data_IF_296401104498
#
_entry.id   IF_296401104498
#
_cell.length_a   1.000
_cell.length_b   1.000
_cell.length_c   1.000
_cell.angle_alpha   90.00
_cell.angle_beta   90.00
_cell.angle_gamma   90.00
#
_symmetry.space_group_name_H-M   'P 1'
#
loop_
_entity.id
_entity.type
_entity.pdbx_description
1 polymer ?
#
# COMPACT_ATOMS: atom_id res chain seq x y z
N UNK A 1 -26.64 19.47 -2.57
CA UNK A 1 -26.16 18.38 -0.95
C UNK A 1 -25.24 17.53 -1.86
N UNK A 2 -23.68 17.96 -1.58
CA UNK A 2 -22.78 17.15 -2.50
C UNK A 2 -22.91 16.30 -1.62
N UNK A 3 -22.90 14.85 -2.13
CA UNK A 3 -22.20 13.79 -1.64
C UNK A 3 -20.69 13.66 -1.83
N UNK A 4 -19.94 13.71 -0.53
CA UNK A 4 -18.71 13.60 -0.50
C UNK A 4 -17.95 12.40 -1.07
N UNK A 5 -17.24 11.95 -2.17
CA UNK A 5 -16.80 10.97 -2.47
C UNK A 5 -15.72 10.69 -1.55
N UNK A 6 -15.73 9.14 -1.04
CA UNK A 6 -15.24 8.46 0.61
C UNK A 6 -14.02 8.53 -0.48
N UNK A 7 -13.03 8.67 -0.16
CA UNK A 7 -11.31 8.32 -0.58
C UNK A 7 -11.17 9.03 -1.68
N UNK A 8 -10.89 10.39 -2.25
CA UNK A 8 -9.94 10.77 -3.21
C UNK A 8 -8.50 10.49 -2.80
N UNK A 9 -8.23 9.56 -3.18
CA UNK A 9 -6.89 8.22 -3.49
C UNK A 9 -5.73 9.24 -4.75
N UNK A 10 -6.06 10.08 -5.33
CA UNK A 10 -6.09 10.79 -6.54
C UNK A 10 -5.51 9.36 -7.70
N UNK A 11 -5.32 9.77 -8.80
CA UNK A 11 -4.97 8.64 -9.86
C UNK A 11 -3.88 8.83 -10.41
N UNK A 12 -2.82 8.75 -10.49
CA UNK A 12 -1.21 8.86 -11.32
C UNK A 12 -1.60 7.71 -12.85
N UNK A 13 -2.31 8.03 -14.02
CA UNK A 13 -1.49 7.77 -15.23
C UNK A 13 0.04 7.22 -15.54
N UNK A 14 0.08 6.08 -14.58
CA UNK A 14 1.22 5.39 -14.64
C UNK A 14 1.44 4.19 -15.15
N UNK A 15 2.00 3.30 -16.23
CA UNK A 15 1.72 2.04 -16.51
C UNK A 15 1.94 1.07 -15.19
N UNK A 16 1.29 0.09 -14.82
CA UNK A 16 1.47 -0.87 -13.69
C UNK A 16 2.87 -1.43 -13.84
N UNK A 17 3.09 -1.26 -12.87
CA UNK A 17 4.79 -1.58 -12.44
C UNK A 17 4.77 -3.24 -12.17
N UNK A 18 5.31 -4.28 -13.03
CA UNK A 18 5.20 -5.63 -13.13
C UNK A 18 6.29 -6.37 -11.93
N UNK A 19 5.88 -6.70 -10.73
CA UNK A 19 6.77 -7.49 -9.77
C UNK A 19 7.26 -8.80 -10.09
N UNK A 20 8.27 -8.81 -10.06
CA UNK A 20 9.20 -10.54 -11.18
C UNK A 20 9.44 -11.10 -9.59
N UNK A 21 8.86 -11.99 -9.44
CA UNK A 21 9.33 -13.08 -7.96
C UNK A 21 10.58 -13.72 -8.61
N UNK A 22 11.74 -14.12 -7.64
CA UNK A 22 12.71 -15.08 -8.28
C UNK A 22 12.81 -16.35 -8.41
N UNK A 23 11.76 -16.93 -7.46
CA UNK A 23 11.19 -18.00 -7.80
C UNK A 23 9.62 -18.00 -8.24
N UNK A 24 9.75 -19.44 -9.30
CA UNK A 24 8.14 -19.52 -9.64
C UNK A 24 6.97 -20.49 -8.65
N UNK A 25 7.51 -20.32 -7.91
CA UNK A 25 6.23 -20.98 -6.35
C UNK A 25 5.94 -19.92 -5.77
N UNK A 26 4.73 -20.36 -5.62
CA UNK A 26 3.81 -19.60 -5.04
C UNK A 26 3.52 -19.05 -3.67
N UNK A 27 3.50 -18.22 -2.95
CA UNK A 27 3.33 -18.52 -1.47
C UNK A 27 2.23 -17.99 -1.08
N UNK A 28 1.58 -19.22 -0.54
CA UNK A 28 0.28 -19.41 -0.14
C UNK A 28 0.15 -19.40 1.55
N UNK A 29 -0.14 -18.70 2.53
CA UNK A 29 -0.13 -18.64 3.73
C UNK A 29 -1.42 -18.88 4.39
N UNK A 30 -1.86 -19.50 5.03
CA UNK A 30 -2.69 -19.18 6.11
C UNK A 30 -2.95 -17.99 7.26
N UNK A 31 -4.30 -17.60 7.31
CA UNK A 31 -4.94 -16.41 7.67
C UNK A 31 -3.97 -16.45 9.35
N UNK A 32 -3.90 -15.82 9.78
CA UNK A 32 -3.42 -16.01 11.45
C UNK A 32 -5.10 -15.92 12.09
N UNK A 33 -4.84 -16.51 13.34
CA UNK A 33 -6.58 -16.54 14.46
C UNK A 33 -6.85 -15.04 14.92
N UNK A 34 -7.66 -14.75 14.33
CA UNK A 34 -8.09 -13.28 14.65
C UNK A 34 -10.01 -14.27 15.67
N UNK A 35 -9.52 -13.00 16.42
CA UNK A 35 -11.10 -12.95 17.60
C UNK A 35 -12.76 -12.42 16.41
N UNK A 36 -13.77 -12.96 17.27
CA UNK A 36 -14.68 -12.37 16.37
C UNK A 36 -15.07 -11.00 15.86
N UNK A 37 -14.29 -9.80 16.77
CA UNK A 37 -14.47 -8.60 16.81
C UNK A 37 -13.54 -8.13 15.90
N UNK A 38 -12.47 -8.84 15.91
CA UNK A 38 -11.49 -8.56 14.83
C UNK A 38 -11.65 -8.59 13.58
N UNK A 39 -12.56 -9.49 13.29
CA UNK A 39 -13.01 -10.35 11.73
C UNK A 39 -14.01 -9.20 11.46
N UNK A 40 -15.02 -8.90 12.32
CA UNK A 40 -15.95 -8.17 12.10
C UNK A 40 -15.53 -6.69 11.41
N UNK A 41 -14.14 -6.25 11.90
CA UNK A 41 -13.62 -5.27 11.68
C UNK A 41 -12.63 -5.18 10.34
N UNK A 42 -12.20 -6.50 10.21
CA UNK A 42 -11.62 -6.91 8.95
C UNK A 42 -12.58 -7.25 7.68
N UNK A 43 -13.84 -7.47 7.29
CA UNK A 43 -14.76 -7.35 6.96
C UNK A 43 -15.47 -6.47 6.55
N UNK A 44 -15.61 -5.34 7.21
CA UNK A 44 -16.22 -3.69 7.28
C UNK A 44 -14.86 -3.15 6.65
N UNK A 45 -13.96 -2.89 6.80
CA UNK A 45 -12.94 -2.49 6.33
C UNK A 45 -12.52 -3.09 4.52
N UNK A 46 -12.65 -4.44 4.36
CA UNK A 46 -12.98 -4.87 2.60
C UNK A 46 -13.55 -4.53 1.96
N UNK A 47 -14.72 -4.27 2.68
CA UNK A 47 -16.15 -3.91 2.03
C UNK A 47 -16.12 -2.53 1.58
N UNK A 48 -15.56 -1.39 2.49
CA UNK A 48 -15.40 -0.26 2.17
C UNK A 48 -13.89 0.09 1.04
N UNK A 49 -12.83 -1.00 1.14
CA UNK A 49 -12.24 -0.68 0.25
C UNK A 49 -12.61 -1.29 -1.18
N UNK A 50 -13.47 -2.55 -1.23
CA UNK A 50 -14.02 -2.85 -2.47
C UNK A 50 -15.53 -1.94 -3.28
N UNK A 51 -16.17 -1.31 -2.28
CA UNK A 51 -16.53 -0.26 -2.84
C UNK A 51 -16.16 1.22 -3.36
N UNK A 52 -14.78 1.43 -2.72
CA UNK A 52 -13.94 2.17 -3.50
C UNK A 52 -13.22 1.78 -4.57
N UNK A 53 -13.25 0.44 -4.93
CA UNK A 53 -12.41 0.43 -6.09
C UNK A 53 -11.29 0.10 -5.97
N UNK A 54 -10.44 0.12 -4.66
CA UNK A 54 -9.14 0.03 -4.78
C UNK A 54 -8.45 -1.16 -4.43
N UNK A 55 -9.25 -2.44 -3.75
CA UNK A 55 -9.11 -4.04 -4.31
C UNK A 55 -10.14 -4.53 -4.98
N UNK A 56 -9.85 -5.50 -5.39
CA UNK A 56 -10.88 -6.40 -6.59
C UNK A 56 -10.75 -8.01 -5.87
N UNK A 57 -11.90 -9.12 -6.02
CA UNK A 57 -11.44 -10.08 -6.13
C UNK A 57 -10.73 -10.83 -7.05
N UNK A 58 -9.51 -11.94 -6.81
CA UNK A 58 -8.97 -12.23 -7.48
C UNK A 58 -8.92 -13.81 -7.36
N UNK A 59 -8.61 -14.71 -7.98
CA UNK A 59 -8.05 -16.25 -7.75
C UNK A 59 -6.67 -16.55 -7.86
N UNK A 60 -5.76 -16.26 -6.99
CA UNK A 60 -4.67 -16.02 -7.48
C UNK A 60 -4.17 -16.95 -6.52
N UNK A 61 -2.79 -17.93 -7.14
CA UNK A 61 -2.54 -19.02 -6.39
C UNK A 61 -1.31 -18.39 -5.08
N UNK A 62 -0.90 -16.63 -4.61
CA UNK A 62 -0.60 -16.37 -3.80
C UNK A 62 -1.94 -15.85 -2.68
N UNK A 63 -1.43 -15.83 -1.29
CA UNK A 63 -2.35 -15.97 -0.15
C UNK A 63 -1.50 -15.51 1.03
N UNK A 64 -1.79 -13.88 1.30
CA UNK A 64 -0.97 -13.66 2.17
C UNK A 64 -1.87 -13.15 3.82
N UNK A 65 -1.58 -13.71 4.79
CA UNK A 65 -2.79 -13.15 5.91
C UNK A 65 -2.42 -11.99 6.30
N UNK A 66 -3.91 -11.48 7.05
CA UNK A 66 -4.20 -10.14 7.22
C UNK A 66 -3.45 -9.86 8.75
N UNK A 67 -3.33 -8.72 9.56
CA UNK A 67 -3.00 -8.19 10.64
C UNK A 67 -4.13 -7.02 10.99
N UNK A 68 -4.49 -6.62 12.20
CA UNK A 68 -5.14 -5.37 12.85
C UNK A 68 -3.62 -4.81 13.71
N UNK A 69 -3.64 -3.57 13.02
CA UNK A 69 -2.56 -2.37 13.71
C UNK A 69 -3.33 -1.51 14.39
N UNK A 70 -3.44 -1.82 15.95
CA UNK A 70 -3.50 -0.21 16.44
C UNK A 70 -2.97 0.66 16.33
N UNK A 71 -3.14 2.25 16.21
CA UNK A 71 -2.52 3.36 15.90
C UNK A 71 -2.57 4.02 17.66
N UNK A 72 -1.21 4.68 17.63
CA UNK A 72 -1.33 4.70 19.46
C UNK A 72 -2.07 6.25 20.07
N UNK A 73 -3.05 6.72 18.67
CA UNK A 73 -4.21 8.00 19.24
C UNK A 73 -5.37 6.75 20.05
N UNK A 74 -6.08 6.93 21.07
CA UNK A 74 -7.04 6.89 21.51
C UNK A 74 -7.97 5.25 21.22
N UNK A 75 -7.07 4.04 20.90
CA UNK A 75 -7.00 2.59 20.68
C UNK A 75 -8.45 2.36 19.53
N UNK A 76 -9.23 3.64 18.96
CA UNK A 76 -9.98 3.21 18.63
C UNK A 76 -9.99 2.44 16.85
N UNK A 77 -9.18 3.26 16.07
CA UNK A 77 -8.67 3.30 15.00
C UNK A 77 -7.70 1.73 14.20
N UNK A 78 -7.87 0.84 13.84
CA UNK A 78 -7.02 -0.34 13.51
C UNK A 78 -7.00 -0.05 11.89
N UNK A 79 -5.71 -0.59 11.83
CA UNK A 79 -5.38 -0.62 10.06
C UNK A 79 -5.19 -2.09 10.02
N UNK A 80 -5.87 -2.20 8.86
CA UNK A 80 -6.05 -3.11 7.64
C UNK A 80 -4.45 -3.72 7.82
N UNK A 81 -3.31 -4.40 7.69
CA UNK A 81 -2.19 -4.76 6.93
C UNK A 81 -2.01 -6.14 6.90
N UNK A 82 -1.39 -6.01 5.80
CA UNK A 82 -1.42 -6.90 4.80
C UNK A 82 0.04 -7.51 5.20
N UNK A 83 0.64 -8.99 5.45
CA UNK A 83 1.79 -9.44 5.64
C UNK A 83 2.42 -9.88 4.54
N UNK A 84 3.08 -8.72 3.66
CA UNK A 84 4.17 -8.98 2.47
C UNK A 84 5.28 -9.86 2.81
N UNK A 85 6.19 -9.75 4.15
CA UNK A 85 7.48 -10.60 4.26
C UNK A 85 7.76 -11.35 3.61
N UNK A 86 6.70 -12.48 3.02
CA UNK A 86 7.52 -14.07 2.70
C UNK A 86 7.29 -13.89 1.34
N UNK A 87 6.33 -13.25 0.79
CA UNK A 87 7.08 -12.32 -0.84
C UNK A 87 7.56 -11.43 -1.57
N UNK A 88 8.03 -10.56 -0.16
CA UNK A 88 8.90 -9.50 -0.49
C UNK A 88 10.72 -10.21 -0.46
N UNK A 89 10.59 -11.11 0.26
CA UNK A 89 11.80 -12.12 0.34
C UNK A 89 11.92 -12.73 -0.63
N UNK A 90 11.49 -13.22 -1.80
CA UNK A 90 11.51 -13.60 -3.28
C UNK A 90 11.39 -12.64 -3.82
N UNK A 91 10.99 -11.38 -4.01
CA UNK A 91 11.07 -10.47 -4.75
C UNK A 91 12.15 -9.66 -5.09
N UNK A 92 12.70 -9.44 -6.17
CA UNK A 92 14.05 -8.85 -6.41
C UNK A 92 13.74 -7.33 -5.58
N UNK A 93 14.38 -6.77 -4.90
CA UNK A 93 14.82 -5.63 -4.39
C UNK A 93 15.17 -4.73 -5.52
N UNK A 94 13.81 -3.73 -5.80
CA UNK A 94 14.03 -3.00 -6.77
C UNK A 94 15.20 -1.62 -5.58
N UNK A 95 16.36 -1.61 -6.04
CA UNK A 95 17.48 -0.16 -5.79
C UNK A 95 17.54 0.92 -6.13
N UNK A 96 16.52 1.26 -6.16
CA UNK A 96 16.15 2.92 -6.67
C UNK A 96 16.45 3.53 -5.10
N UNK A 97 18.12 3.92 -5.35
CA UNK A 97 17.99 5.09 -3.50
C UNK A 97 17.73 6.44 -3.94
N UNK A 98 16.99 6.47 -2.77
CA UNK A 98 16.30 7.63 -2.52
C UNK A 98 17.17 8.39 -2.40
N UNK A 99 17.60 10.11 -2.73
CA UNK A 99 18.42 11.40 -2.57
C UNK A 99 18.61 10.95 -0.78
N UNK A 100 20.03 11.66 -0.63
CA UNK A 100 19.89 11.43 0.54
C UNK A 100 19.52 12.71 1.14
N UNK A 101 18.61 13.07 2.04
CA UNK A 101 18.29 14.37 2.05
C UNK A 101 18.91 16.10 2.59
N UNK A 102 20.20 15.87 2.72
CA UNK A 102 21.46 16.36 2.74
C UNK A 102 21.90 16.71 0.83
N UNK A 103 21.27 16.09 0.16
CA UNK A 103 21.99 15.95 -1.01
C UNK A 103 20.44 16.97 -2.05
N UNK A 104 19.63 16.50 -1.20
CA UNK A 104 18.45 17.34 -1.49
C UNK A 104 18.34 18.77 -1.12
N UNK A 105 18.64 18.64 -0.47
CA UNK A 105 18.82 20.37 0.86
C UNK A 105 19.92 20.82 0.11
N UNK A 106 20.77 20.43 -0.20
CA UNK A 106 22.11 21.28 -0.75
C UNK A 106 22.01 22.36 -2.34
N UNK A 107 20.75 21.13 -2.95
CA UNK A 107 20.34 21.73 -4.18
C UNK A 107 18.78 22.52 -3.82
N UNK A 108 18.62 22.58 -3.09
CA UNK A 108 17.43 23.27 -2.49
C UNK A 108 17.87 24.72 -1.87
N UNK A 109 18.78 24.22 -1.24
CA UNK A 109 19.71 26.04 -0.65
C UNK A 109 20.18 26.67 -1.88
N UNK A 110 20.46 26.72 -3.06
CA UNK A 110 19.91 27.46 -3.99
C UNK A 110 19.01 28.03 -4.88
N UNK A 111 18.29 27.50 -4.08
CA UNK A 111 16.94 28.24 -4.97
C UNK A 111 16.31 29.35 -4.00
N UNK A 112 15.92 30.23 -4.72
CA UNK A 112 15.38 31.83 -3.96
C UNK A 112 14.03 31.66 -3.27
N UNK A 113 13.39 30.80 -3.60
CA UNK A 113 11.54 30.84 -3.22
C UNK A 113 11.57 29.45 -3.60
N UNK A 114 10.80 29.13 -1.63
CA UNK A 114 10.69 27.91 -1.72
C UNK A 114 8.81 27.79 -1.44
N UNK A 115 8.42 27.26 -2.64
CA UNK A 115 6.98 26.33 -2.17
C UNK A 115 6.58 25.50 -1.67
N UNK A 116 5.49 25.79 -0.38
CA UNK A 116 5.69 24.83 0.81
C UNK A 116 5.12 23.47 0.34
N UNK A 117 4.12 23.46 -0.87
CA UNK A 117 3.60 22.76 -1.79
C UNK A 117 4.43 21.75 -2.32
N UNK A 118 5.74 22.26 -2.04
CA UNK A 118 7.01 20.80 -2.61
C UNK A 118 6.70 20.14 -1.34
N UNK A 119 6.95 20.19 -0.10
CA UNK A 119 7.11 18.84 1.38
C UNK A 119 5.46 18.69 1.14
N UNK A 120 4.52 18.61 0.80
CA UNK A 120 2.70 17.97 0.63
C UNK A 120 2.83 16.92 -0.20
N UNK A 121 3.35 16.96 -1.84
CA UNK A 121 2.82 15.79 -2.60
C UNK A 121 4.08 14.95 -2.47
N UNK A 122 4.85 14.66 -1.92
CA UNK A 122 5.85 13.32 -1.63
C UNK A 122 5.44 12.12 -1.01
N UNK A 123 4.69 11.84 -0.25
CA UNK A 123 4.32 11.24 0.40
C UNK A 123 2.91 10.30 -0.60
N UNK A 124 2.28 10.63 -1.08
CA UNK A 124 1.19 10.22 -1.73
C UNK A 124 0.72 9.45 -2.97
N UNK A 125 1.84 9.73 -3.76
CA UNK A 125 2.30 8.94 -5.28
C UNK A 125 3.11 7.49 -5.24
N UNK A 126 2.31 6.75 -4.86
CA UNK A 126 3.27 5.22 -5.13
C UNK A 126 2.19 3.89 -5.06
N UNK A 127 1.45 3.92 -6.24
CA UNK A 127 0.41 2.59 -6.03
C UNK A 127 0.92 1.48 -6.35
N UNK A 128 1.19 0.62 -5.35
CA UNK A 128 1.45 -0.63 -5.18
C UNK A 128 0.29 -1.65 -6.03
N UNK A 129 0.08 -1.59 -7.15
CA UNK A 129 -0.95 -2.50 -7.53
C UNK A 129 -0.39 -4.18 -8.51
N UNK A 130 -0.52 -5.24 -7.57
CA UNK A 130 -0.26 -6.07 -8.42
C UNK A 130 -1.29 -6.72 -9.03
N UNK A 131 -1.27 -6.71 -10.61
CA UNK A 131 -1.94 -7.56 -11.62
C UNK A 131 -0.97 -9.27 -11.49
N UNK A 132 -1.61 -10.04 -11.38
CA UNK A 132 -1.06 -11.19 -10.98
C UNK A 132 -1.53 -11.87 -12.62
N UNK A 133 -1.37 -11.69 -13.66
CA UNK A 133 -2.06 -12.78 -14.60
C UNK A 133 -1.62 -14.11 -15.32
N UNK A 134 -2.14 -14.83 -14.95
CA UNK A 134 -1.90 -16.48 -15.29
C UNK A 134 -1.54 -16.24 -16.96
N UNK A 135 -0.09 -17.00 -17.25
CA UNK A 135 0.19 -17.63 -18.88
C UNK A 135 1.28 -18.68 -18.08
#
# INVERSE_FOLDING_TARGET
>A
MSIEKPTDVGALRVEPQRIVPNSGLPVSLRPYRTSPVEEQEIKSQVEKLLQAGLIKESNSPYSSPVTLAFKRDEGKKTRLCIDFRKLNALCKSDSEPLPLMDSLLDKLSKAKIFPLWIWLLGIGMCPFTTKILKN
#
